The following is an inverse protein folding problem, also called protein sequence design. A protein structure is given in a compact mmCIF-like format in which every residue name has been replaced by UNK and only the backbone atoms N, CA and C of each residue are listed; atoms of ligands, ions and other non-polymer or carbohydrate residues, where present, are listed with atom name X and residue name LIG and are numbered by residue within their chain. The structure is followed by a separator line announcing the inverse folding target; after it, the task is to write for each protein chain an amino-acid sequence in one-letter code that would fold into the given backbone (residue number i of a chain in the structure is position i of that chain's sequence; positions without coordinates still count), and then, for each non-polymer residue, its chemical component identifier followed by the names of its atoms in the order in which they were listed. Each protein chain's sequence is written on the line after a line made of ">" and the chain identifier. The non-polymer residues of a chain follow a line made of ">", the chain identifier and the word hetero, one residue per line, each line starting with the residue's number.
data_IF_987139834165
#
_entry.id   IF_987139834165
#
_cell.length_a   1.000
_cell.length_b   1.000
_cell.length_c   1.000
_cell.angle_alpha   90.00
_cell.angle_beta   90.00
_cell.angle_gamma   90.00
#
_symmetry.space_group_name_H-M   'P 1'
#
loop_
_entity.id
_entity.type
_entity.pdbx_description
1 polymer ?
#
# COMPACT_ATOMS: atom_id res chain seq x y z
N UNK A 1 -2.59 -15.97 -8.85
CA UNK A 1 -4.12 -15.56 -8.66
C UNK A 1 -3.88 -13.96 -7.83
N UNK A 2 -4.17 -13.35 -8.69
CA UNK A 2 -4.70 -11.74 -8.17
C UNK A 2 -5.48 -11.60 -7.27
N UNK A 3 -5.19 -11.23 -5.79
CA UNK A 3 -6.27 -10.98 -4.58
C UNK A 3 -6.15 -8.97 -4.65
N UNK A 4 -7.00 -8.64 -4.51
CA UNK A 4 -7.01 -7.15 -4.13
C UNK A 4 -8.10 -6.91 -2.98
N UNK A 5 -7.51 -5.41 -2.28
CA UNK A 5 -8.27 -5.42 -0.88
C UNK A 5 -8.01 -4.10 -0.55
N UNK A 6 -8.98 -3.09 0.02
CA UNK A 6 -9.13 -1.89 0.78
C UNK A 6 -8.47 -1.90 2.17
N UNK A 7 -7.53 -0.90 2.19
CA UNK A 7 -7.32 -0.62 3.48
C UNK A 7 -8.02 0.92 3.68
N UNK A 8 -8.43 1.52 4.53
CA UNK A 8 -9.03 2.61 4.92
C UNK A 8 -8.11 3.27 6.48
N UNK A 9 -7.49 3.87 6.31
CA UNK A 9 -6.81 4.99 7.36
C UNK A 9 -7.50 6.08 7.59
N UNK A 10 -7.54 6.56 9.06
CA UNK A 10 -7.65 7.50 9.29
C UNK A 10 -6.82 8.49 9.95
N UNK A 11 -6.03 9.57 9.93
CA UNK A 11 -5.63 10.40 10.03
C UNK A 11 -6.00 11.95 10.59
N UNK A 12 -5.85 11.84 11.83
CA UNK A 12 -6.11 13.05 12.84
C UNK A 12 -4.45 13.98 12.75
N UNK A 13 -4.71 15.23 12.20
CA UNK A 13 -3.71 15.76 11.87
C UNK A 13 -3.73 17.50 12.48
N UNK A 14 -3.23 17.02 13.55
CA UNK A 14 -3.17 18.63 14.48
C UNK A 14 -1.77 19.46 14.12
N UNK A 15 -2.61 20.44 12.99
CA UNK A 15 -1.29 21.50 12.26
C UNK A 15 0.16 20.32 11.64
N UNK A 16 0.10 20.04 10.28
CA UNK A 16 0.84 19.42 9.62
C UNK A 16 1.23 19.87 8.78
N UNK A 17 2.48 20.05 7.42
CA UNK A 17 2.77 20.63 6.15
C UNK A 17 2.28 19.54 5.36
N UNK A 18 1.83 19.52 3.83
CA UNK A 18 2.00 18.94 3.05
C UNK A 18 2.62 17.84 3.19
N UNK A 19 3.79 18.14 3.10
CA UNK A 19 5.33 17.56 2.88
C UNK A 19 5.16 16.47 3.95
N UNK A 20 4.75 16.56 5.19
CA UNK A 20 4.37 15.65 6.42
C UNK A 20 3.81 14.35 6.38
N UNK A 21 2.33 15.06 5.56
CA UNK A 21 1.54 13.96 4.87
C UNK A 21 2.03 13.10 3.90
N UNK A 22 2.58 13.85 3.18
CA UNK A 22 3.33 12.77 2.08
C UNK A 22 3.91 11.65 2.57
N UNK A 23 4.92 12.00 3.68
CA UNK A 23 5.82 11.32 3.88
C UNK A 23 5.46 10.34 4.62
N UNK A 24 4.01 10.86 5.54
CA UNK A 24 3.33 9.79 6.26
C UNK A 24 2.30 8.77 5.80
N UNK A 25 2.41 9.10 4.12
CA UNK A 25 1.42 8.37 3.39
C UNK A 25 2.55 7.34 3.06
N UNK A 26 3.57 7.74 2.59
CA UNK A 26 4.67 6.74 2.09
C UNK A 26 4.92 5.35 2.98
N UNK A 27 5.01 6.50 4.45
CA UNK A 27 4.84 5.42 5.54
C UNK A 27 3.91 4.49 5.55
N UNK A 28 2.67 4.95 5.85
CA UNK A 28 1.58 3.87 5.83
C UNK A 28 1.56 3.23 4.68
N UNK A 29 2.08 3.18 3.22
CA UNK A 29 1.96 2.37 2.02
C UNK A 29 3.12 1.48 2.52
N UNK A 30 3.90 1.67 3.45
CA UNK A 30 5.23 0.64 3.74
C UNK A 30 4.41 -0.05 4.40
N UNK A 31 4.16 0.13 5.81
CA UNK A 31 3.58 -0.89 6.81
C UNK A 31 2.66 -1.19 6.10
N UNK A 32 1.49 -1.06 5.47
CA UNK A 32 0.30 -1.93 4.38
C UNK A 32 0.72 -3.05 3.97
N UNK A 33 2.42 -3.01 3.69
CA UNK A 33 2.94 -3.85 2.66
C UNK A 33 3.18 -5.08 3.62
N UNK A 34 2.77 -5.96 3.54
CA UNK A 34 3.01 -7.71 4.80
C UNK A 34 4.44 -8.40 3.62
N UNK A 35 4.47 -8.13 2.20
CA UNK A 35 5.03 -8.94 1.25
C UNK A 35 6.11 -8.11 0.50
N UNK A 36 7.31 -8.67 0.10
CA UNK A 36 8.05 -7.90 -0.61
C UNK A 36 7.41 -6.99 -2.01
N UNK A 37 6.56 -8.20 -2.36
CA UNK A 37 6.20 -7.96 -3.51
C UNK A 37 4.28 -7.81 -3.93
N UNK A 38 4.06 -7.11 -2.82
CA UNK A 38 2.53 -6.70 -2.61
C UNK A 38 2.41 -5.41 -2.89
N UNK A 39 1.63 -4.82 -4.10
CA UNK A 39 1.29 -3.64 -4.63
C UNK A 39 0.55 -2.67 -4.02
N UNK A 40 1.19 -1.58 -2.89
CA UNK A 40 0.08 -0.21 -2.38
C UNK A 40 -0.39 0.41 -3.71
N UNK A 41 -1.12 0.60 -3.40
CA UNK A 41 -1.11 2.28 -4.03
C UNK A 41 -2.57 3.09 -3.59
N UNK A 42 -2.48 3.98 -3.42
CA UNK A 42 -3.32 5.51 -3.05
C UNK A 42 -4.41 5.53 -3.53
N UNK A 43 -5.27 4.97 -3.68
CA UNK A 43 -6.37 5.30 -4.45
C UNK A 43 -7.23 6.18 -4.01
N UNK A 44 -7.52 7.05 -2.59
CA UNK A 44 -8.37 8.37 -2.37
C UNK A 44 -7.72 8.91 -1.23
N UNK A 45 -7.73 10.23 -1.38
CA UNK A 45 -7.53 10.93 -0.16
C UNK A 45 -8.45 12.05 0.39
N UNK A 46 -9.31 12.25 1.13
CA UNK A 46 -10.06 12.61 1.69
C UNK A 46 -9.62 13.67 2.76
N UNK A 47 -9.79 14.70 2.55
CA UNK A 47 -9.72 15.77 3.36
C UNK A 47 -11.21 15.97 4.32
N UNK A 48 -11.12 15.64 5.37
CA UNK A 48 -12.52 15.93 6.47
C UNK A 48 -12.01 17.49 7.28
N UNK A 49 -12.70 18.64 7.38
CA UNK A 49 -12.44 19.43 8.53
C UNK A 49 -12.98 18.67 9.44
N UNK A 50 -12.27 18.76 11.14
CA UNK A 50 -13.57 18.46 12.27
C UNK A 50 -13.71 19.61 12.84
N UNK A 51 -14.75 20.52 12.65
CA UNK A 51 -15.03 21.75 13.61
C UNK A 51 -15.30 21.76 14.99
N UNK A 52 -15.18 20.57 15.72
CA UNK A 52 -15.11 20.37 16.88
C UNK A 52 -13.54 20.67 17.63
N UNK A 53 -12.09 20.31 16.88
CA UNK A 53 -10.77 20.37 17.23
C UNK A 53 -9.77 21.35 16.54
N UNK A 54 -10.68 22.30 15.49
CA UNK A 54 -9.42 22.50 15.04
C UNK A 54 -8.49 21.64 14.16
N UNK A 55 -8.71 20.28 13.82
CA UNK A 55 -8.22 19.56 13.18
C UNK A 55 -8.06 19.03 12.17
N UNK A 56 -7.47 18.71 11.48
CA UNK A 56 -7.42 18.62 9.93
C UNK A 56 -7.33 16.84 10.11
N UNK A 57 -8.87 16.45 9.44
CA UNK A 57 -8.68 14.49 9.33
C UNK A 57 -8.16 14.53 7.94
N UNK A 58 -7.60 13.68 8.05
CA UNK A 58 -7.23 12.86 6.23
C UNK A 58 -7.86 11.23 6.21
N UNK A 59 -8.67 10.91 5.34
CA UNK A 59 -9.25 9.66 5.10
C UNK A 59 -8.25 9.23 4.08
N UNK A 60 -7.53 8.14 4.37
CA UNK A 60 -6.27 7.83 3.02
C UNK A 60 -7.32 6.44 2.76
N UNK A 61 -7.66 6.19 1.47
CA UNK A 61 -7.87 4.71 1.17
C UNK A 61 -6.90 4.49 -0.22
N UNK A 62 -6.53 3.00 0.95
CA UNK A 62 -4.98 2.34 -0.07
C UNK A 62 -5.72 0.71 -0.64
N UNK A 63 -5.39 0.31 -1.75
CA UNK A 63 -5.25 -0.98 -2.37
C UNK A 63 -4.34 -1.67 -2.68
N UNK A 64 -4.44 -2.74 -2.26
CA UNK A 64 -3.11 -3.80 -2.10
C UNK A 64 -3.60 -4.50 -2.63
N UNK A 65 -2.75 -4.68 -3.88
CA UNK A 65 -2.74 -5.88 -5.07
C UNK A 65 -1.93 -6.90 -4.35
N UNK A 66 -1.99 -8.36 -3.81
CA UNK A 66 -0.91 -9.48 -3.86
C UNK A 66 -1.06 -10.47 -4.82
N UNK A 67 -0.13 -10.83 -5.57
CA UNK A 67 0.30 -12.15 -6.19
C UNK A 67 0.41 -13.48 -4.92
N UNK A 68 -0.83 -13.79 -4.90
CA UNK A 68 -0.93 -15.20 -3.93
C UNK A 68 -0.08 -16.29 -4.16
N UNK A 69 -0.10 -16.38 -5.73
CA UNK A 69 1.12 -17.39 -5.90
C UNK A 69 2.52 -17.56 -6.24
N UNK A 70 2.59 -16.31 -6.18
CA UNK A 70 4.28 -15.94 -5.78
C UNK A 70 4.51 -15.68 -4.08
N UNK A 71 3.88 -16.01 -3.36
CA UNK A 71 3.99 -15.72 -1.90
C UNK A 71 5.15 -17.06 -1.62
N UNK A 72 6.10 -16.66 -0.93
CA UNK A 72 6.62 -17.76 -0.62
C UNK A 72 8.00 -18.40 -1.18
N UNK A 73 7.64 -18.31 -2.84
CA UNK A 73 8.17 -19.18 -3.67
C UNK A 73 10.23 -18.42 -3.59
N UNK A 74 10.94 -19.12 -3.72
CA UNK A 74 12.50 -18.92 -3.46
C UNK A 74 12.38 -18.22 -5.15
N UNK A 75 13.06 -17.07 -6.15
CA UNK A 75 13.39 -17.23 -7.06
C UNK A 75 14.72 -17.85 -7.22
N UNK A 76 15.32 -18.12 -8.16
CA UNK A 76 16.71 -18.22 -8.94
C UNK A 76 17.00 -17.00 -9.13
N UNK A 77 16.42 -16.07 -10.17
CA UNK A 77 16.60 -14.54 -10.97
C UNK A 77 15.92 -13.57 -10.18
N UNK A 78 16.33 -12.65 -10.13
CA UNK A 78 15.73 -11.69 -9.80
C UNK A 78 14.79 -11.17 -10.86
N UNK A 79 15.07 -11.33 -12.12
CA UNK A 79 13.93 -11.02 -13.43
C UNK A 79 12.59 -12.31 -12.93
N UNK A 80 12.85 -12.93 -12.37
CA UNK A 80 11.15 -14.01 -11.91
C UNK A 80 10.61 -12.91 -10.70
N UNK A 81 11.00 -12.27 -10.24
CA UNK A 81 10.40 -11.25 -9.17
C UNK A 81 9.53 -10.49 -9.89
N UNK A 82 9.48 -9.70 -11.11
CA UNK A 82 9.37 -9.07 -11.96
C UNK A 82 8.90 -9.49 -12.87
N UNK A 83 8.93 -10.32 -13.67
CA UNK A 83 7.83 -11.23 -14.49
C UNK A 83 7.34 -12.55 -14.68
N UNK A 84 7.30 -13.06 -13.39
CA UNK A 84 6.96 -14.31 -12.88
C UNK A 84 7.89 -15.44 -13.49
N UNK A 85 7.70 -16.82 -12.88
CA UNK A 85 8.43 -17.49 -13.26
C UNK A 85 8.07 -18.29 -14.75
N UNK A 86 8.77 -18.70 -16.00
CA UNK A 86 8.42 -19.05 -17.39
C UNK A 86 7.78 -20.76 -16.68
N UNK A 87 6.61 -20.87 -18.03
CA UNK A 87 6.30 -21.85 -17.79
C UNK A 87 6.68 -23.26 -18.23
N UNK A 88 8.22 -23.23 -18.31
CA UNK A 88 9.12 -24.59 -18.60
C UNK A 88 10.05 -24.97 -17.03
N UNK A 89 9.77 -24.48 -16.19
CA UNK A 89 9.82 -25.11 -14.67
C UNK A 89 9.02 -25.63 -13.84
N UNK A 90 8.09 -25.55 -14.18
CA UNK A 90 6.67 -26.79 -14.10
C UNK A 90 7.21 -28.59 -14.44
N UNK A 91 7.88 -28.91 -14.16
CA UNK A 91 8.51 -30.60 -14.29
C UNK A 91 7.33 -30.57 -13.04
#
# INVERSE_FOLDING_TARGET
>A
MMEKYTNEVILDVRRGNEKDLNNTIEEIKAYAKTYEHDKVTLIDLKKSHSPVLGEERYIVLLQIERDTENIGRKYEYEEEKIVGFFEDEKE
#
